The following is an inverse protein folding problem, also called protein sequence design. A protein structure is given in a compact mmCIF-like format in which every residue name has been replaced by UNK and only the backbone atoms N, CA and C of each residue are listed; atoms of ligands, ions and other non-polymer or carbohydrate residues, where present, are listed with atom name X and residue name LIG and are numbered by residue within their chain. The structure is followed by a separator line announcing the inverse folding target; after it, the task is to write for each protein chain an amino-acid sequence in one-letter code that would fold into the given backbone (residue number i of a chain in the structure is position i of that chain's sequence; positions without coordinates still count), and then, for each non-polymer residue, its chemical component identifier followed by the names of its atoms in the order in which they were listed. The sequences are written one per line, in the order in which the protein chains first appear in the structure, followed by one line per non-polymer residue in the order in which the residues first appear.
data_IF_145139369359
#
_entry.id   IF_145139369359
#
_cell.length_a   1.000
_cell.length_b   1.000
_cell.length_c   1.000
_cell.angle_alpha   90.00
_cell.angle_beta   90.00
_cell.angle_gamma   90.00
#
_symmetry.space_group_name_H-M   'P 1'
#
loop_
_entity.id
_entity.type
_entity.pdbx_description
1 polymer ?
2 non-polymer ?
3 non-polymer ?
4 non-polymer ?
5 non-polymer ?
6 water ?
#
# COMPACT_ATOMS: atom_id res chain seq x y z
N UNK A 1 -15.98 -4.11 9.50
CA UNK A 1 -16.71 -3.17 8.63
C UNK A 1 -15.76 -2.56 7.62
N UNK A 2 -16.13 -1.39 7.11
CA UNK A 2 -15.43 -0.76 6.00
C UNK A 2 -13.97 -0.50 6.38
N UNK A 3 -13.70 0.08 7.56
CA UNK A 3 -12.30 0.41 7.94
C UNK A 3 -11.45 -0.85 8.05
N UNK A 4 -12.01 -1.92 8.59
CA UNK A 4 -11.23 -3.14 8.75
C UNK A 4 -10.93 -3.69 7.34
N UNK A 5 -11.87 -3.59 6.43
CA UNK A 5 -11.77 -4.06 5.03
C UNK A 5 -10.60 -3.34 4.35
N UNK A 6 -10.43 -2.06 4.65
CA UNK A 6 -9.26 -1.38 4.07
C UNK A 6 -7.98 -2.06 4.59
N UNK A 7 -7.91 -2.41 5.86
CA UNK A 7 -6.73 -3.06 6.48
C UNK A 7 -6.57 -4.45 5.85
N UNK A 8 -7.67 -5.19 5.68
CA UNK A 8 -7.61 -6.52 5.03
C UNK A 8 -7.02 -6.37 3.62
N UNK A 9 -7.59 -5.48 2.82
CA UNK A 9 -7.15 -5.30 1.43
C UNK A 9 -5.68 -4.90 1.42
N UNK A 10 -5.31 -3.95 2.22
CA UNK A 10 -3.89 -3.45 2.27
C UNK A 10 -2.91 -4.57 2.66
N UNK A 11 -3.32 -5.53 3.50
CA UNK A 11 -2.42 -6.61 3.94
C UNK A 11 -2.05 -7.52 2.78
N UNK A 12 -2.83 -7.56 1.71
CA UNK A 12 -2.41 -8.39 0.54
C UNK A 12 -2.76 -7.64 -0.75
N UNK A 13 -2.30 -6.39 -0.81
CA UNK A 13 -2.93 -5.47 -1.78
C UNK A 13 -2.61 -5.85 -3.23
N UNK A 14 -1.37 -6.24 -3.52
CA UNK A 14 -0.95 -6.64 -4.88
C UNK A 14 -1.93 -7.70 -5.41
N UNK A 15 -2.25 -8.72 -4.58
CA UNK A 15 -3.13 -9.83 -5.00
C UNK A 15 -4.58 -9.35 -5.19
N UNK A 16 -5.15 -8.72 -4.17
CA UNK A 16 -6.53 -8.19 -4.26
C UNK A 16 -6.68 -7.25 -5.44
N UNK A 17 -5.72 -6.33 -5.63
CA UNK A 17 -5.85 -5.34 -6.72
C UNK A 17 -5.92 -6.09 -8.08
N UNK A 18 -5.05 -7.07 -8.30
CA UNK A 18 -5.08 -7.80 -9.57
C UNK A 18 -6.38 -8.58 -9.69
N UNK A 19 -6.77 -9.29 -8.64
CA UNK A 19 -8.00 -10.14 -8.72
C UNK A 19 -9.23 -9.27 -9.00
N UNK A 20 -9.36 -8.12 -8.33
CA UNK A 20 -10.58 -7.30 -8.50
C UNK A 20 -10.54 -6.61 -9.86
N UNK A 21 -9.36 -6.10 -10.28
CA UNK A 21 -9.34 -5.44 -11.58
C UNK A 21 -9.61 -6.45 -12.73
N UNK A 22 -9.11 -7.72 -12.60
CA UNK A 22 -9.44 -8.76 -13.57
C UNK A 22 -10.93 -9.11 -13.50
N UNK A 23 -11.57 -9.13 -12.29
CA UNK A 23 -13.01 -9.37 -12.25
C UNK A 23 -13.74 -8.26 -13.02
N UNK A 24 -13.27 -7.01 -12.89
CA UNK A 24 -13.87 -5.87 -13.61
C UNK A 24 -13.72 -6.09 -15.14
N UNK A 25 -12.50 -6.39 -15.59
CA UNK A 25 -12.27 -6.53 -17.05
C UNK A 25 -12.96 -7.76 -17.67
N UNK A 26 -13.21 -8.78 -16.86
CA UNK A 26 -13.90 -10.00 -17.34
C UNK A 26 -15.43 -9.79 -17.28
N UNK A 27 -15.95 -9.05 -16.27
CA UNK A 27 -17.39 -8.74 -16.23
C UNK A 27 -17.79 -7.78 -17.36
N UNK A 28 -16.90 -6.87 -17.72
CA UNK A 28 -17.18 -5.76 -18.65
C UNK A 28 -16.12 -5.74 -19.74
N UNK A 29 -16.16 -6.73 -20.66
CA UNK A 29 -15.13 -6.84 -21.69
C UNK A 29 -14.88 -5.58 -22.54
N UNK A 30 -15.93 -4.78 -22.81
CA UNK A 30 -15.83 -3.54 -23.63
C UNK A 30 -14.94 -2.54 -22.89
N UNK A 31 -14.72 -2.70 -21.59
CA UNK A 31 -13.87 -1.78 -20.80
C UNK A 31 -12.39 -1.93 -21.20
N UNK A 32 -11.94 -3.08 -21.73
CA UNK A 32 -10.55 -3.23 -22.25
C UNK A 32 -10.24 -2.15 -23.29
N UNK A 33 -11.23 -1.49 -23.93
CA UNK A 33 -10.94 -0.59 -25.08
C UNK A 33 -10.13 0.61 -24.58
N UNK A 34 -10.30 1.03 -23.31
CA UNK A 34 -9.40 2.04 -22.68
C UNK A 34 -7.98 1.49 -22.55
N UNK A 35 -7.82 0.18 -22.73
CA UNK A 35 -6.56 -0.59 -22.56
C UNK A 35 -6.34 -1.57 -23.74
N UNK A 36 -6.11 -0.95 -24.88
CA UNK A 36 -5.64 -1.64 -26.14
C UNK A 36 -4.78 -2.89 -25.85
N UNK A 37 -3.56 -2.63 -25.33
CA UNK A 37 -2.52 -3.59 -24.91
C UNK A 37 -3.14 -4.83 -24.23
N UNK A 38 -4.33 -4.71 -23.68
CA UNK A 38 -4.93 -5.79 -22.85
C UNK A 38 -5.69 -6.83 -23.68
N UNK A 39 -6.12 -6.46 -24.88
CA UNK A 39 -6.97 -7.35 -25.74
C UNK A 39 -6.20 -8.62 -26.12
N UNK A 40 -6.91 -9.77 -26.08
CA UNK A 40 -6.46 -11.09 -26.50
C UNK A 40 -5.49 -11.70 -25.51
N UNK A 41 -5.61 -11.33 -24.24
CA UNK A 41 -4.66 -11.82 -23.21
C UNK A 41 -5.45 -12.39 -22.05
N UNK A 42 -5.07 -13.61 -21.67
CA UNK A 42 -5.67 -14.29 -20.50
C UNK A 42 -5.26 -13.51 -19.23
N UNK A 43 -5.84 -13.85 -18.11
CA UNK A 43 -5.54 -13.20 -16.83
C UNK A 43 -4.08 -13.36 -16.44
N UNK A 44 -3.50 -14.55 -16.64
CA UNK A 44 -2.10 -14.79 -16.20
C UNK A 44 -1.14 -13.94 -17.07
N UNK A 45 -1.49 -13.82 -18.38
CA UNK A 45 -0.75 -12.97 -19.32
C UNK A 45 -0.84 -11.53 -18.84
N UNK A 46 -2.03 -11.03 -18.45
CA UNK A 46 -2.18 -9.61 -18.04
C UNK A 46 -1.31 -9.39 -16.82
N UNK A 47 -1.28 -10.33 -15.89
CA UNK A 47 -0.49 -10.24 -14.65
C UNK A 47 1.00 -10.09 -14.93
N UNK A 48 1.46 -10.62 -16.07
CA UNK A 48 2.89 -10.59 -16.46
C UNK A 48 3.23 -9.30 -17.23
N UNK A 49 2.26 -8.43 -17.54
CA UNK A 49 2.46 -7.18 -18.31
C UNK A 49 2.69 -6.03 -17.35
N UNK A 50 3.85 -5.38 -17.45
CA UNK A 50 4.28 -4.34 -16.50
C UNK A 50 3.25 -3.23 -16.33
N UNK A 51 2.59 -2.75 -17.41
CA UNK A 51 1.70 -1.55 -17.20
C UNK A 51 0.42 -2.03 -16.48
N UNK A 52 0.02 -3.29 -16.68
CA UNK A 52 -1.12 -3.86 -15.93
C UNK A 52 -0.80 -3.89 -14.42
N UNK A 53 0.33 -4.48 -14.02
CA UNK A 53 0.76 -4.58 -12.60
C UNK A 53 0.88 -3.19 -12.00
N UNK A 54 1.38 -2.24 -12.80
CA UNK A 54 1.58 -0.84 -12.31
C UNK A 54 0.26 -0.06 -12.29
N UNK A 55 -0.59 -0.08 -13.32
CA UNK A 55 -1.87 0.66 -13.19
C UNK A 55 -2.57 0.05 -11.97
N UNK A 56 -2.63 -1.27 -11.90
CA UNK A 56 -3.54 -1.90 -10.91
C UNK A 56 -3.04 -1.58 -9.50
N UNK A 57 -1.75 -1.63 -9.23
CA UNK A 57 -1.27 -1.31 -7.84
C UNK A 57 -1.58 0.17 -7.53
N UNK A 58 -1.36 1.09 -8.47
CA UNK A 58 -1.62 2.52 -8.23
C UNK A 58 -3.12 2.72 -7.96
N UNK A 59 -4.01 2.14 -8.77
CA UNK A 59 -5.50 2.20 -8.60
C UNK A 59 -5.81 1.88 -7.14
N UNK A 60 -5.33 0.76 -6.64
CA UNK A 60 -5.78 0.25 -5.32
C UNK A 60 -5.04 1.00 -4.22
N UNK A 61 -3.78 1.39 -4.43
CA UNK A 61 -3.05 2.17 -3.41
C UNK A 61 -3.85 3.47 -3.22
N UNK A 62 -4.25 4.12 -4.30
CA UNK A 62 -4.98 5.42 -4.16
C UNK A 62 -6.42 5.18 -3.71
N UNK A 63 -7.10 4.15 -4.23
CA UNK A 63 -8.52 3.90 -3.84
C UNK A 63 -8.51 3.64 -2.32
N UNK A 64 -7.53 2.96 -1.76
CA UNK A 64 -7.56 2.67 -0.31
C UNK A 64 -7.39 3.98 0.51
N UNK A 65 -6.54 4.89 0.00
CA UNK A 65 -6.33 6.23 0.61
C UNK A 65 -7.66 6.98 0.64
N UNK A 66 -8.35 7.01 -0.48
CA UNK A 66 -9.64 7.71 -0.62
C UNK A 66 -10.67 7.06 0.33
N UNK A 67 -10.71 5.77 0.36
CA UNK A 67 -11.60 5.09 1.33
C UNK A 67 -11.22 5.45 2.75
N UNK A 68 -9.97 5.46 3.11
CA UNK A 68 -9.43 5.74 4.47
C UNK A 68 -9.79 7.16 4.89
N UNK A 69 -9.78 8.09 3.96
CA UNK A 69 -10.10 9.49 4.26
C UNK A 69 -11.60 9.76 4.29
N UNK A 70 -12.44 8.83 3.88
CA UNK A 70 -13.90 8.96 3.77
C UNK A 70 -14.48 9.01 5.21
N UNK A 71 -15.62 9.64 5.30
CA UNK A 71 -16.53 9.59 6.49
C UNK A 71 -17.76 8.80 6.12
N UNK A 72 -18.05 7.74 6.86
CA UNK A 72 -19.25 6.91 6.57
C UNK A 72 -19.35 6.62 5.06
N UNK A 73 -18.23 6.23 4.42
CA UNK A 73 -18.29 5.82 3.00
C UNK A 73 -18.48 7.01 2.02
N UNK A 74 -18.37 8.25 2.51
CA UNK A 74 -18.51 9.46 1.65
C UNK A 74 -17.13 10.05 1.51
N UNK A 75 -16.53 9.99 0.31
CA UNK A 75 -15.19 10.53 0.12
C UNK A 75 -15.08 12.03 0.26
N UNK A 76 -13.86 12.49 0.56
CA UNK A 76 -13.58 13.95 0.52
C UNK A 76 -13.82 14.49 -0.89
N UNK A 77 -14.43 15.66 -0.98
CA UNK A 77 -14.54 16.41 -2.24
C UNK A 77 -13.14 16.58 -2.88
N UNK A 78 -12.10 16.85 -2.10
CA UNK A 78 -10.72 17.10 -2.62
C UNK A 78 -10.20 15.83 -3.29
N UNK A 79 -10.58 14.65 -2.81
CA UNK A 79 -10.09 13.41 -3.43
C UNK A 79 -10.80 13.25 -4.76
N UNK A 80 -12.06 13.63 -4.86
CA UNK A 80 -12.85 13.52 -6.12
C UNK A 80 -12.23 14.50 -7.14
N UNK A 81 -11.93 15.72 -6.70
CA UNK A 81 -11.36 16.74 -7.61
C UNK A 81 -10.03 16.22 -8.17
N UNK A 82 -9.17 15.66 -7.31
CA UNK A 82 -7.84 15.12 -7.69
C UNK A 82 -7.98 14.02 -8.76
N UNK A 83 -8.91 13.09 -8.56
CA UNK A 83 -9.23 12.05 -9.56
C UNK A 83 -9.69 12.72 -10.86
N UNK A 84 -10.57 13.73 -10.84
CA UNK A 84 -11.12 14.31 -12.10
C UNK A 84 -9.95 14.94 -12.89
N UNK A 85 -9.02 15.59 -12.17
CA UNK A 85 -7.94 16.43 -12.75
C UNK A 85 -6.84 15.53 -13.38
N UNK A 86 -6.78 14.22 -13.09
CA UNK A 86 -5.72 13.32 -13.64
C UNK A 86 -5.73 13.30 -15.17
N UNK A 87 -4.61 13.64 -15.81
CA UNK A 87 -4.57 13.74 -17.29
C UNK A 87 -4.57 12.34 -17.96
N UNK A 88 -4.18 11.28 -17.25
CA UNK A 88 -4.25 9.89 -17.82
C UNK A 88 -5.70 9.35 -17.84
N UNK A 89 -6.65 10.02 -17.18
CA UNK A 89 -8.09 9.66 -17.15
C UNK A 89 -8.90 10.57 -18.07
N UNK A 90 -8.26 11.26 -19.03
CA UNK A 90 -8.90 12.22 -19.97
C UNK A 90 -10.21 11.61 -20.50
N UNK A 91 -10.16 10.38 -21.01
CA UNK A 91 -11.31 9.80 -21.72
C UNK A 91 -12.39 9.22 -20.81
N UNK A 92 -12.20 9.19 -19.50
CA UNK A 92 -13.10 8.36 -18.65
C UNK A 92 -14.35 9.13 -18.22
N UNK A 93 -15.41 8.37 -17.98
CA UNK A 93 -16.69 8.89 -17.46
C UNK A 93 -17.06 8.14 -16.15
N UNK A 94 -18.07 8.63 -15.46
CA UNK A 94 -18.49 8.00 -14.20
C UNK A 94 -18.85 6.53 -14.43
N UNK A 95 -19.30 6.15 -15.64
CA UNK A 95 -19.69 4.76 -15.93
C UNK A 95 -18.51 3.81 -15.75
N UNK A 96 -17.29 4.24 -16.06
CA UNK A 96 -16.06 3.42 -15.90
C UNK A 96 -15.87 3.07 -14.42
N UNK A 97 -16.05 4.06 -13.53
CA UNK A 97 -15.85 3.91 -12.07
C UNK A 97 -17.03 3.11 -11.47
N UNK A 98 -18.26 3.32 -11.96
CA UNK A 98 -19.43 2.53 -11.49
C UNK A 98 -19.14 1.04 -11.71
N UNK A 99 -18.76 0.71 -12.94
CA UNK A 99 -18.50 -0.68 -13.30
C UNK A 99 -17.39 -1.29 -12.43
N UNK A 100 -16.30 -0.59 -12.16
CA UNK A 100 -15.23 -1.11 -11.27
C UNK A 100 -15.86 -1.52 -9.93
N UNK A 101 -16.67 -0.63 -9.35
CA UNK A 101 -17.24 -0.86 -7.99
C UNK A 101 -18.27 -1.98 -8.06
N UNK A 102 -19.04 -2.12 -9.13
CA UNK A 102 -19.98 -3.28 -9.21
C UNK A 102 -19.14 -4.56 -9.16
N UNK A 103 -18.09 -4.65 -9.92
CA UNK A 103 -17.23 -5.85 -9.90
C UNK A 103 -16.55 -6.05 -8.54
N UNK A 104 -16.10 -4.97 -7.89
CA UNK A 104 -15.45 -5.10 -6.57
C UNK A 104 -16.47 -5.68 -5.56
N UNK A 105 -17.67 -5.11 -5.53
CA UNK A 105 -18.71 -5.57 -4.58
C UNK A 105 -19.05 -7.04 -4.87
N UNK A 106 -19.24 -7.44 -6.14
CA UNK A 106 -19.56 -8.86 -6.50
C UNK A 106 -18.41 -9.77 -6.04
N UNK A 107 -17.16 -9.36 -6.29
CA UNK A 107 -15.96 -10.07 -5.79
C UNK A 107 -16.03 -10.29 -4.27
N UNK A 108 -16.33 -9.24 -3.54
CA UNK A 108 -16.40 -9.39 -2.06
C UNK A 108 -17.53 -10.34 -1.66
N UNK A 109 -18.68 -10.26 -2.31
CA UNK A 109 -19.84 -11.15 -2.01
C UNK A 109 -19.39 -12.60 -2.19
N UNK A 110 -18.68 -12.88 -3.29
CA UNK A 110 -18.30 -14.25 -3.71
C UNK A 110 -17.12 -14.79 -2.90
N UNK A 111 -16.46 -13.95 -2.12
CA UNK A 111 -15.27 -14.31 -1.33
C UNK A 111 -15.72 -15.15 -0.13
N UNK A 112 -14.81 -15.84 0.52
CA UNK A 112 -15.22 -16.62 1.71
C UNK A 112 -15.30 -15.74 2.96
N UNK A 113 -15.06 -14.42 2.81
CA UNK A 113 -14.58 -13.52 3.88
C UNK A 113 -15.62 -12.46 4.23
N UNK A 114 -15.58 -11.98 5.49
CA UNK A 114 -16.64 -11.10 6.07
C UNK A 114 -16.41 -9.63 5.66
N UNK A 115 -16.16 -9.40 4.37
CA UNK A 115 -16.15 -8.00 3.86
C UNK A 115 -17.55 -7.39 4.06
N UNK A 116 -17.55 -6.09 4.31
CA UNK A 116 -18.78 -5.29 4.47
C UNK A 116 -19.22 -4.83 3.08
N UNK A 117 -19.68 -5.75 2.23
CA UNK A 117 -19.98 -5.46 0.81
C UNK A 117 -20.97 -4.29 0.66
N UNK A 118 -21.93 -4.15 1.55
CA UNK A 118 -22.90 -3.02 1.56
C UNK A 118 -22.15 -1.68 1.51
N UNK A 119 -21.17 -1.56 2.39
CA UNK A 119 -20.42 -0.31 2.61
C UNK A 119 -19.64 -0.04 1.35
N UNK A 120 -19.04 -1.05 0.76
CA UNK A 120 -18.34 -0.78 -0.49
C UNK A 120 -19.29 -0.36 -1.63
N UNK A 121 -20.49 -0.90 -1.70
CA UNK A 121 -21.49 -0.51 -2.71
C UNK A 121 -21.80 0.99 -2.52
N UNK A 122 -21.99 1.41 -1.28
CA UNK A 122 -22.30 2.83 -0.97
C UNK A 122 -21.07 3.68 -1.33
N UNK A 123 -19.88 3.25 -0.91
CA UNK A 123 -18.62 3.98 -1.22
C UNK A 123 -18.58 4.20 -2.73
N UNK A 124 -18.81 3.16 -3.55
CA UNK A 124 -18.76 3.28 -5.01
C UNK A 124 -19.74 4.30 -5.55
N UNK A 125 -21.00 4.27 -5.12
CA UNK A 125 -22.03 5.25 -5.58
C UNK A 125 -21.63 6.64 -5.11
N UNK A 126 -21.11 6.76 -3.88
CA UNK A 126 -20.84 8.10 -3.28
C UNK A 126 -19.65 8.66 -4.04
N UNK A 127 -18.68 7.79 -4.39
CA UNK A 127 -17.53 8.28 -5.14
C UNK A 127 -17.99 8.72 -6.55
N UNK A 128 -18.83 7.97 -7.23
CA UNK A 128 -19.39 8.39 -8.53
C UNK A 128 -20.10 9.74 -8.41
N UNK A 129 -20.89 9.94 -7.37
CA UNK A 129 -21.61 11.21 -7.19
C UNK A 129 -20.60 12.36 -7.04
N UNK A 130 -19.58 12.14 -6.22
CA UNK A 130 -18.51 13.12 -5.92
C UNK A 130 -17.76 13.45 -7.19
N UNK A 131 -17.47 12.42 -7.99
CA UNK A 131 -16.73 12.63 -9.25
C UNK A 131 -17.57 13.53 -10.17
N UNK A 132 -18.87 13.26 -10.31
CA UNK A 132 -19.77 14.07 -11.17
C UNK A 132 -19.79 15.53 -10.66
N UNK A 133 -19.92 15.73 -9.35
CA UNK A 133 -19.93 17.10 -8.77
C UNK A 133 -18.60 17.83 -9.00
N UNK A 134 -17.48 17.10 -9.12
CA UNK A 134 -16.11 17.66 -9.34
C UNK A 134 -15.84 17.91 -10.82
N UNK A 135 -16.70 17.43 -11.74
CA UNK A 135 -16.61 17.71 -13.17
C UNK A 135 -16.42 16.53 -14.08
N UNK A 136 -16.50 15.31 -13.57
CA UNK A 136 -16.37 14.12 -14.48
C UNK A 136 -17.68 13.99 -15.28
N UNK A 137 -17.58 13.63 -16.55
CA UNK A 137 -18.69 13.48 -17.52
C UNK A 137 -19.32 12.11 -17.25
N UNK B 1 4.04 17.24 6.06
CA UNK B 1 4.59 16.73 7.35
C UNK B 1 4.46 15.21 7.41
N UNK B 2 4.54 14.66 8.64
CA UNK B 2 4.52 13.19 8.88
C UNK B 2 3.29 12.57 8.21
N UNK B 3 2.10 13.11 8.44
CA UNK B 3 0.83 12.51 7.90
C UNK B 3 0.89 12.42 6.38
N UNK B 4 1.32 13.51 5.73
CA UNK B 4 1.36 13.57 4.24
C UNK B 4 2.38 12.53 3.81
N UNK B 5 3.46 12.41 4.56
CA UNK B 5 4.55 11.44 4.22
C UNK B 5 3.94 10.03 4.18
N UNK B 6 3.15 9.68 5.16
CA UNK B 6 2.48 8.33 5.09
C UNK B 6 1.66 8.22 3.80
N UNK B 7 0.97 9.28 3.39
CA UNK B 7 0.16 9.30 2.16
C UNK B 7 1.12 9.11 0.96
N UNK B 8 2.21 9.86 0.92
CA UNK B 8 3.19 9.75 -0.21
C UNK B 8 3.67 8.29 -0.34
N UNK B 9 4.18 7.76 0.75
CA UNK B 9 4.70 6.37 0.79
C UNK B 9 3.62 5.38 0.39
N UNK B 10 2.42 5.47 0.97
CA UNK B 10 1.32 4.53 0.62
C UNK B 10 0.96 4.66 -0.88
N UNK B 11 1.16 5.82 -1.52
CA UNK B 11 0.76 5.99 -2.93
C UNK B 11 1.60 5.18 -3.88
N UNK B 12 2.79 4.84 -3.45
CA UNK B 12 3.70 3.98 -4.26
C UNK B 12 4.46 3.05 -3.34
N UNK B 13 3.68 2.27 -2.57
CA UNK B 13 4.26 1.58 -1.38
C UNK B 13 5.33 0.54 -1.78
N UNK B 14 4.98 -0.31 -2.74
CA UNK B 14 5.86 -1.40 -3.22
C UNK B 14 7.19 -0.80 -3.71
N UNK B 15 7.15 0.37 -4.34
CA UNK B 15 8.38 1.02 -4.86
C UNK B 15 9.24 1.52 -3.71
N UNK B 16 8.69 2.38 -2.84
CA UNK B 16 9.39 2.94 -1.68
C UNK B 16 9.90 1.86 -0.75
N UNK B 17 9.05 0.85 -0.45
CA UNK B 17 9.47 -0.24 0.44
C UNK B 17 10.72 -0.92 -0.07
N UNK B 18 10.78 -1.30 -1.35
CA UNK B 18 12.01 -1.95 -1.88
C UNK B 18 13.22 -1.00 -1.77
N UNK B 19 13.05 0.27 -2.14
CA UNK B 19 14.23 1.17 -2.18
C UNK B 19 14.70 1.45 -0.74
N UNK B 20 13.79 1.62 0.23
CA UNK B 20 14.25 1.88 1.60
C UNK B 20 14.90 0.64 2.20
N UNK B 21 14.29 -0.54 1.98
CA UNK B 21 14.89 -1.77 2.52
C UNK B 21 16.27 -2.05 1.92
N UNK B 22 16.42 -1.78 0.65
CA UNK B 22 17.73 -1.96 -0.03
C UNK B 22 18.74 -0.97 0.61
N UNK B 23 18.32 0.27 0.85
CA UNK B 23 19.21 1.28 1.48
C UNK B 23 19.67 0.76 2.85
N UNK B 24 18.74 0.15 3.60
CA UNK B 24 19.07 -0.48 4.90
C UNK B 24 20.08 -1.62 4.73
N UNK B 25 19.81 -2.54 3.81
CA UNK B 25 20.65 -3.75 3.67
C UNK B 25 22.07 -3.35 3.18
N UNK B 26 22.15 -2.29 2.36
CA UNK B 26 23.47 -1.84 1.82
C UNK B 26 24.25 -1.03 2.90
N UNK B 27 23.55 -0.24 3.72
CA UNK B 27 24.20 0.54 4.79
C UNK B 27 24.73 -0.39 5.88
N UNK B 28 24.00 -1.47 6.14
CA UNK B 28 24.30 -2.38 7.26
C UNK B 28 24.36 -3.81 6.73
N UNK B 29 25.45 -4.16 6.06
CA UNK B 29 25.53 -5.48 5.49
C UNK B 29 25.38 -6.63 6.48
N UNK B 30 25.79 -6.49 7.76
CA UNK B 30 25.65 -7.57 8.77
C UNK B 30 24.18 -7.88 8.97
N UNK B 31 23.30 -6.91 8.71
CA UNK B 31 21.84 -7.09 8.86
C UNK B 31 21.31 -8.10 7.83
N UNK B 32 21.99 -8.32 6.71
CA UNK B 32 21.46 -9.20 5.63
C UNK B 32 21.32 -10.64 6.17
N UNK B 33 22.06 -10.96 7.24
CA UNK B 33 22.03 -12.29 7.92
C UNK B 33 20.59 -12.70 8.27
N UNK B 34 19.87 -11.83 8.99
CA UNK B 34 18.41 -11.97 9.25
C UNK B 34 17.65 -12.40 8.00
N UNK B 35 18.26 -12.34 6.83
CA UNK B 35 17.59 -12.49 5.52
C UNK B 35 18.47 -13.36 4.62
N UNK B 36 18.64 -14.62 5.01
CA UNK B 36 19.62 -15.54 4.36
C UNK B 36 19.22 -15.81 2.89
N UNK B 37 17.96 -15.50 2.52
CA UNK B 37 17.40 -15.66 1.15
C UNK B 37 18.00 -14.61 0.20
N UNK B 38 18.57 -13.54 0.75
CA UNK B 38 18.93 -12.31 0.01
C UNK B 38 20.44 -12.22 -0.19
N UNK B 39 21.22 -13.07 0.47
CA UNK B 39 22.72 -13.08 0.37
C UNK B 39 23.17 -13.35 -1.08
N UNK B 40 24.12 -12.58 -1.57
CA UNK B 40 24.76 -12.84 -2.87
C UNK B 40 23.95 -12.35 -4.05
N UNK B 41 23.11 -11.32 -3.83
CA UNK B 41 22.20 -10.77 -4.85
C UNK B 41 22.32 -9.26 -4.87
N UNK B 42 22.40 -8.71 -6.06
CA UNK B 42 22.45 -7.24 -6.24
C UNK B 42 21.05 -6.66 -6.04
N UNK B 43 20.95 -5.31 -6.02
CA UNK B 43 19.63 -4.67 -5.85
C UNK B 43 18.63 -5.09 -6.93
N UNK B 44 19.06 -5.14 -8.21
CA UNK B 44 18.11 -5.51 -9.31
C UNK B 44 17.86 -7.03 -9.23
N UNK B 45 18.83 -7.86 -8.78
CA UNK B 45 18.60 -9.32 -8.60
C UNK B 45 17.54 -9.53 -7.48
N UNK B 46 17.48 -8.69 -6.46
CA UNK B 46 16.43 -8.77 -5.37
C UNK B 46 15.08 -8.24 -5.91
N UNK B 47 15.09 -7.11 -6.62
CA UNK B 47 13.84 -6.52 -7.16
C UNK B 47 13.18 -7.46 -8.18
N UNK B 48 13.91 -8.35 -8.83
CA UNK B 48 13.30 -9.21 -9.87
C UNK B 48 12.69 -10.41 -9.19
N UNK B 49 12.78 -10.46 -7.86
CA UNK B 49 12.19 -11.59 -7.12
C UNK B 49 10.83 -11.17 -6.58
N UNK B 50 9.76 -11.88 -7.00
CA UNK B 50 8.40 -11.49 -6.57
C UNK B 50 8.36 -11.53 -5.05
N UNK B 51 9.04 -12.49 -4.41
CA UNK B 51 9.01 -12.69 -2.95
C UNK B 51 9.65 -11.49 -2.19
N UNK B 52 10.62 -10.80 -2.81
CA UNK B 52 11.31 -9.64 -2.21
C UNK B 52 10.31 -8.48 -2.18
N UNK B 53 9.68 -8.22 -3.30
CA UNK B 53 8.62 -7.20 -3.38
C UNK B 53 7.48 -7.47 -2.42
N UNK B 54 6.97 -8.70 -2.42
CA UNK B 54 5.75 -8.98 -1.63
C UNK B 54 6.07 -8.79 -0.15
N UNK B 55 7.25 -9.36 0.25
CA UNK B 55 7.75 -9.23 1.65
C UNK B 55 7.78 -7.76 2.05
N UNK B 56 8.63 -7.01 1.35
CA UNK B 56 8.92 -5.58 1.67
C UNK B 56 7.61 -4.78 1.68
N UNK B 57 6.72 -5.00 0.72
CA UNK B 57 5.43 -4.26 0.70
C UNK B 57 4.64 -4.56 1.98
N UNK B 58 4.63 -5.82 2.45
CA UNK B 58 3.82 -6.19 3.62
C UNK B 58 4.44 -5.58 4.89
N UNK B 59 5.75 -5.53 4.97
CA UNK B 59 6.48 -4.90 6.11
C UNK B 59 6.11 -3.42 6.14
N UNK B 60 6.28 -2.74 5.04
CA UNK B 60 6.01 -1.29 4.98
C UNK B 60 4.51 -1.01 5.16
N UNK B 61 3.59 -1.88 4.75
CA UNK B 61 2.15 -1.67 5.01
C UNK B 61 1.95 -1.67 6.53
N UNK B 62 2.56 -2.59 7.28
CA UNK B 62 2.39 -2.59 8.75
C UNK B 62 3.06 -1.35 9.36
N UNK B 63 4.21 -0.94 8.84
CA UNK B 63 4.93 0.25 9.36
C UNK B 63 4.06 1.49 9.12
N UNK B 64 3.35 1.60 7.98
CA UNK B 64 2.45 2.75 7.70
C UNK B 64 1.23 2.72 8.64
N UNK B 65 0.70 1.54 8.94
CA UNK B 65 -0.41 1.36 9.91
C UNK B 65 0.03 1.93 11.26
N UNK B 66 1.17 1.47 11.74
CA UNK B 66 1.77 1.90 13.02
C UNK B 66 1.99 3.42 12.99
N UNK B 67 2.60 3.96 11.95
CA UNK B 67 2.81 5.43 11.87
C UNK B 67 1.46 6.17 11.90
N UNK B 68 0.47 5.73 11.15
CA UNK B 68 -0.83 6.41 11.03
C UNK B 68 -1.55 6.37 12.38
N UNK B 69 -1.32 5.32 13.15
CA UNK B 69 -2.00 5.25 14.47
C UNK B 69 -1.25 6.02 15.58
N UNK B 70 -0.01 6.45 15.35
CA UNK B 70 0.82 7.20 16.28
C UNK B 70 0.17 8.59 16.51
N UNK B 71 0.45 9.13 17.68
CA UNK B 71 0.10 10.51 18.06
C UNK B 71 1.41 11.28 18.22
N UNK B 72 1.58 12.39 17.51
CA UNK B 72 2.83 13.18 17.64
C UNK B 72 4.07 12.28 17.52
N UNK B 73 4.04 11.32 16.60
CA UNK B 73 5.18 10.41 16.29
C UNK B 73 5.52 9.48 17.46
N UNK B 74 4.53 9.22 18.31
CA UNK B 74 4.63 8.25 19.44
C UNK B 74 3.73 7.08 19.13
N UNK B 75 4.28 5.89 18.81
CA UNK B 75 3.42 4.79 18.43
C UNK B 75 2.69 4.27 19.69
N UNK B 76 1.59 3.61 19.41
CA UNK B 76 0.82 2.89 20.46
C UNK B 76 1.67 1.75 21.03
N UNK B 77 1.62 1.58 22.32
CA UNK B 77 2.20 0.45 23.07
C UNK B 77 1.67 -0.86 22.49
N UNK B 78 0.40 -0.91 22.10
CA UNK B 78 -0.22 -2.16 21.56
C UNK B 78 0.44 -2.51 20.23
N UNK B 79 0.78 -1.49 19.41
CA UNK B 79 1.47 -1.75 18.12
C UNK B 79 2.88 -2.24 18.42
N UNK B 80 3.60 -1.63 19.34
CA UNK B 80 4.93 -2.07 19.77
C UNK B 80 4.84 -3.54 20.20
N UNK B 81 3.81 -3.93 20.96
CA UNK B 81 3.69 -5.32 21.45
C UNK B 81 3.45 -6.28 20.28
N UNK B 82 2.67 -5.88 19.26
CA UNK B 82 2.50 -6.71 18.04
C UNK B 82 3.87 -6.98 17.46
N UNK B 83 4.65 -5.93 17.26
CA UNK B 83 5.98 -6.12 16.61
C UNK B 83 6.91 -6.99 17.47
N UNK B 84 6.90 -6.88 18.79
CA UNK B 84 7.70 -7.74 19.68
C UNK B 84 7.24 -9.21 19.60
N UNK B 85 5.94 -9.46 19.51
CA UNK B 85 5.35 -10.80 19.72
C UNK B 85 5.26 -11.58 18.38
N UNK B 86 5.41 -10.90 17.23
CA UNK B 86 5.46 -11.60 15.91
C UNK B 86 6.57 -12.68 15.90
N UNK B 87 6.14 -13.92 15.65
CA UNK B 87 7.01 -15.10 15.32
C UNK B 87 8.27 -14.62 14.62
N UNK B 88 8.08 -13.92 13.50
CA UNK B 88 9.18 -13.62 12.53
C UNK B 88 10.18 -12.67 13.21
N UNK B 89 9.80 -12.01 14.31
CA UNK B 89 10.68 -11.08 15.06
C UNK B 89 11.36 -11.72 16.29
N UNK B 90 11.26 -13.06 16.47
CA UNK B 90 11.96 -13.75 17.59
C UNK B 90 13.46 -13.50 17.45
N UNK B 91 14.12 -13.19 18.56
CA UNK B 91 15.57 -12.97 18.56
C UNK B 91 16.02 -11.64 17.95
N UNK B 92 15.13 -10.79 17.41
CA UNK B 92 15.50 -9.38 17.06
C UNK B 92 15.74 -8.58 18.34
N UNK B 93 16.54 -7.51 18.20
CA UNK B 93 16.73 -6.54 19.29
C UNK B 93 16.40 -5.15 18.76
N UNK B 94 16.34 -4.18 19.67
CA UNK B 94 15.96 -2.82 19.27
C UNK B 94 16.98 -2.25 18.26
N UNK B 95 18.23 -2.71 18.30
CA UNK B 95 19.26 -2.18 17.39
C UNK B 95 18.93 -2.48 15.93
N UNK B 96 18.26 -3.60 15.66
CA UNK B 96 17.78 -3.94 14.29
C UNK B 96 16.86 -2.81 13.79
N UNK B 97 15.86 -2.43 14.60
CA UNK B 97 14.85 -1.42 14.22
C UNK B 97 15.50 -0.02 14.16
N UNK B 98 16.45 0.27 15.05
CA UNK B 98 17.19 1.57 15.09
C UNK B 98 17.85 1.75 13.72
N UNK B 99 18.54 0.70 13.27
CA UNK B 99 19.29 0.77 11.99
C UNK B 99 18.34 0.95 10.80
N UNK B 100 17.20 0.29 10.77
CA UNK B 100 16.18 0.48 9.71
C UNK B 100 15.78 1.95 9.65
N UNK B 101 15.47 2.52 10.80
CA UNK B 101 15.01 3.92 10.83
C UNK B 101 16.18 4.84 10.44
N UNK B 102 17.39 4.57 10.88
CA UNK B 102 18.52 5.45 10.44
C UNK B 102 18.54 5.46 8.90
N UNK B 103 18.43 4.29 8.29
CA UNK B 103 18.51 4.13 6.84
C UNK B 103 17.34 4.84 6.18
N UNK B 104 16.16 4.76 6.79
CA UNK B 104 14.92 5.36 6.24
C UNK B 104 15.05 6.89 6.23
N UNK B 105 15.56 7.42 7.31
CA UNK B 105 15.79 8.88 7.45
C UNK B 105 16.84 9.35 6.44
N UNK B 106 17.94 8.63 6.32
CA UNK B 106 19.01 9.03 5.36
C UNK B 106 18.43 8.98 3.94
N UNK B 107 17.61 7.98 3.65
CA UNK B 107 16.95 7.87 2.33
C UNK B 107 16.06 9.09 2.07
N UNK B 108 15.30 9.49 3.09
CA UNK B 108 14.42 10.68 2.94
C UNK B 108 15.24 11.96 2.72
N UNK B 109 16.31 12.13 3.47
CA UNK B 109 17.19 13.31 3.40
C UNK B 109 17.78 13.37 1.98
N UNK B 110 18.12 12.23 1.35
CA UNK B 110 18.82 12.18 0.05
C UNK B 110 17.84 12.25 -1.14
N UNK B 111 16.55 12.11 -0.88
CA UNK B 111 15.49 12.13 -1.94
C UNK B 111 15.32 13.57 -2.43
N UNK B 112 14.67 13.76 -3.56
CA UNK B 112 14.48 15.18 -3.97
C UNK B 112 13.47 15.91 -3.08
N UNK B 113 12.83 15.17 -2.14
CA UNK B 113 11.42 15.39 -1.78
C UNK B 113 11.31 15.96 -0.37
N UNK B 114 10.20 16.64 -0.14
CA UNK B 114 9.93 17.39 1.12
C UNK B 114 9.34 16.46 2.21
N UNK B 115 9.99 15.35 2.41
CA UNK B 115 9.73 14.43 3.53
C UNK B 115 10.04 15.21 4.82
N UNK B 116 9.25 14.95 5.86
CA UNK B 116 9.55 15.51 7.20
C UNK B 116 10.55 14.60 7.93
N UNK B 117 11.81 14.54 7.50
CA UNK B 117 12.80 13.58 8.03
C UNK B 117 12.97 13.68 9.56
N UNK B 118 12.91 14.88 10.13
CA UNK B 118 13.00 15.00 11.63
C UNK B 118 11.84 14.23 12.29
N UNK B 119 10.63 14.24 11.71
CA UNK B 119 9.50 13.51 12.34
C UNK B 119 9.76 12.01 12.24
N UNK B 120 10.30 11.54 11.12
CA UNK B 120 10.58 10.10 11.01
C UNK B 120 11.72 9.70 11.98
N UNK B 121 12.69 10.57 12.22
CA UNK B 121 13.77 10.29 13.19
C UNK B 121 13.13 10.19 14.58
N UNK B 122 12.34 11.19 14.98
CA UNK B 122 11.58 11.12 16.26
C UNK B 122 10.79 9.81 16.36
N UNK B 123 10.04 9.49 15.31
CA UNK B 123 9.19 8.29 15.23
C UNK B 123 10.05 7.06 15.48
N UNK B 124 11.13 6.86 14.75
CA UNK B 124 12.03 5.70 14.95
C UNK B 124 12.54 5.64 16.37
N UNK B 125 12.94 6.78 16.98
CA UNK B 125 13.52 6.77 18.35
C UNK B 125 12.37 6.32 19.29
N UNK B 126 11.18 6.83 19.04
CA UNK B 126 10.03 6.57 19.95
C UNK B 126 9.62 5.11 19.75
N UNK B 127 9.75 4.59 18.54
CA UNK B 127 9.30 3.19 18.33
C UNK B 127 10.33 2.28 19.04
N UNK B 128 11.63 2.54 18.88
CA UNK B 128 12.69 1.79 19.61
C UNK B 128 12.40 1.80 21.13
N UNK B 129 11.97 2.95 21.66
CA UNK B 129 11.70 3.04 23.11
C UNK B 129 10.47 2.17 23.41
N UNK B 130 9.45 2.28 22.59
CA UNK B 130 8.20 1.51 22.79
C UNK B 130 8.50 0.01 22.67
N UNK B 131 9.34 -0.38 21.74
CA UNK B 131 9.69 -1.82 21.58
C UNK B 131 10.36 -2.31 22.86
N UNK B 132 11.27 -1.54 23.42
CA UNK B 132 11.96 -1.87 24.69
C UNK B 132 10.89 -2.00 25.79
N UNK B 133 9.95 -1.06 25.86
CA UNK B 133 8.91 -1.08 26.94
C UNK B 133 8.01 -2.31 26.77
N UNK B 134 7.83 -2.81 25.54
CA UNK B 134 6.92 -3.94 25.28
C UNK B 134 7.71 -5.27 25.31
N UNK B 135 9.01 -5.23 25.65
CA UNK B 135 9.78 -6.42 26.03
C UNK B 135 10.88 -6.85 25.08
N UNK B 136 11.21 -6.05 24.08
CA UNK B 136 12.34 -6.35 23.14
C UNK B 136 13.66 -6.02 23.85
N UNK B 137 14.61 -6.95 23.78
CA UNK B 137 16.01 -6.79 24.26
C UNK B 137 16.74 -5.81 23.34
X LIG C 1 -3.65 5.70 -15.31
X LIG C 1 -5.34 5.82 -10.86
X LIG C 1 -9.58 3.91 -12.37
X LIG C 1 -7.90 3.88 -16.96
X LIG C 1 -3.77 5.88 -13.97
X LIG C 1 -2.75 6.44 -13.12
X LIG C 1 -3.22 6.47 -11.84
X LIG C 1 -4.52 5.92 -11.93
X LIG C 1 -2.58 6.98 -10.56
X LIG C 1 -1.38 6.90 -13.57
X LIG C 1 -0.31 5.87 -13.19
X LIG C 1 -0.13 4.73 -14.19
X LIG C 1 0.53 3.72 -13.80
X LIG C 1 -0.57 4.73 -15.39
X LIG C 1 -6.63 5.31 -11.00
X LIG C 1 -7.45 5.19 -9.84
X LIG C 1 -8.66 4.64 -10.18
X LIG C 1 -8.52 4.44 -11.65
X LIG C 1 -7.12 5.56 -8.41
X LIG C 1 -9.88 4.35 -9.35
X LIG C 1 -10.10 4.74 -8.07
X LIG C 1 -9.51 3.72 -13.75
X LIG C 1 -10.54 3.13 -14.51
X LIG C 1 -10.09 3.10 -15.84
X LIG C 1 -8.74 3.68 -15.86
X LIG C 1 -11.86 2.61 -13.89
X LIG C 1 -10.77 2.54 -17.02
X LIG C 1 -11.86 1.74 -16.93
X LIG C 1 -6.57 4.40 -16.87
X LIG C 1 -5.67 4.55 -18.02
X LIG C 1 -4.50 5.04 -17.57
X LIG C 1 -4.67 5.23 -16.13
X LIG C 1 -6.01 4.20 -19.44
X LIG C 1 -3.27 5.36 -18.37
X LIG C 1 -2.79 4.20 -19.25
X LIG C 1 -2.83 2.86 -18.54
X LIG C 1 -1.89 2.06 -18.75
X LIG C 1 -3.77 2.52 -17.77
X LIG C 1 -4.84 5.56 -13.22
X LIG C 1 -7.31 4.89 -12.09
X LIG C 1 -8.42 3.99 -14.55
X LIG C 1 -5.89 4.85 -15.80
X LIG C 1 -6.54 4.85 -14.05
X LIG D 1 -8.24 1.18 8.29
X LIG D 1 -8.60 2.35 9.05
X LIG D 1 -6.77 1.24 8.05
X LIG D 1 -6.38 2.62 8.01
X LIG D 1 -6.34 0.60 6.77
X LIG D 1 -4.95 0.51 6.77
X LIG E 1 -16.97 0.64 9.89
X LIG E 1 -17.87 0.24 8.83
X LIG E 1 -15.80 1.33 9.41
X LIG E 1 -17.75 1.40 10.84
X LIG E 1 -16.52 -0.48 10.71
X LIG F 1 -10.26 -11.07 -25.17
X LIG F 1 -9.69 -10.02 -26.05
X LIG F 1 -9.54 -12.32 -25.49
X LIG F 1 -11.73 -11.25 -25.44
X LIG F 1 -10.13 -10.60 -23.77
X LIG G 1 8.62 -10.43 8.48
X LIG G 1 6.74 -6.03 9.78
X LIG G 1 11.19 -4.48 11.16
X LIG G 1 12.93 -8.95 10.26
X LIG G 1 7.77 -9.29 8.72
X LIG G 1 6.42 -9.27 8.28
X LIG G 1 5.88 -8.06 8.61
X LIG G 1 6.90 -7.31 9.25
X LIG G 1 4.47 -7.66 8.31
X LIG G 1 5.78 -10.43 7.52
X LIG G 1 5.82 -10.11 6.03
X LIG G 1 5.96 -11.35 5.15
X LIG G 1 7.09 -11.67 4.65
X LIG G 1 4.95 -12.04 4.93
X LIG G 1 7.80 -5.24 10.24
X LIG G 1 7.70 -3.82 10.57
X LIG G 1 8.93 -3.38 10.99
X LIG G 1 9.84 -4.55 10.82
X LIG G 1 6.46 -3.01 10.45
X LIG G 1 9.44 -2.03 11.43
X LIG G 1 8.61 -1.07 11.85
X LIG G 1 12.06 -5.55 11.06
X LIG G 1 13.46 -5.49 11.33
X LIG G 1 13.96 -6.78 11.05
X LIG G 1 12.85 -7.60 10.62
X LIG G 1 14.27 -4.23 11.71
X LIG G 1 15.37 -7.23 11.08
X LIG G 1 16.38 -6.34 11.00
X LIG G 1 11.84 -9.66 9.71
X LIG G 1 12.04 -11.04 9.23
X LIG G 1 10.86 -11.47 8.74
X LIG G 1 9.89 -10.37 8.95
X LIG G 1 13.33 -11.81 9.29
X LIG G 1 10.58 -12.83 8.10
X LIG G 1 10.79 -12.74 6.61
X LIG G 1 10.79 -14.06 5.95
X LIG G 1 10.27 -15.03 6.57
X LIG G 1 11.30 -14.20 4.80
X LIG G 1 8.07 -8.03 9.32
X LIG G 1 9.08 -5.63 10.47
X LIG G 1 11.74 -6.81 10.60
X LIG G 1 10.54 -9.26 9.53
X LIG G 1 9.83 -7.52 10.12
X LIG H 1 10.98 -7.09 8.15
X LIG H 1 11.60 -7.55 4.09
X LIG H 1 10.78 -8.28 7.55
X LIG H 1 11.00 -8.43 6.19
X LIG H 1 11.65 -6.15 6.10
X LIG H 1 11.44 -6.04 7.45
X LIG H 1 10.66 -10.10 5.36
X LIG H 1 11.45 -7.36 5.41
X LIG H 1 12.20 -4.60 5.16
#
# INVERSE_FOLDING_TARGET
GFKQDIATLRGDLRTYAQDIFLAFLNKYPDEKRNFKNYVGKSDQELKSMAKFGDHTEKVFNLMMEVADRATDCVPLASDASTLVQMKQHSGLTTGNFEKLFVALVEYMRASGQSFDSQSWDRFGKNLVSALSSAGMK
GFKQDIATLRGDLRTYAQDIFLAFLNKYPDEKRNFKNYVGKSDQELKSMAKFGDHTEKVFNLMMEVADRATDCVPLASDASTLVQMKQHSGLTTGNFEKLFVALVEYMRASGQSFDSQSWDRFGKNLVSALSSAGMK
HEM CHA CHB CHC CHD C1A C2A C3A C4A CMA CAA CBA CGA O1A O2A C1B C2B C3B C4B CMB CAB CBB C1C C2C C3C C4C CMC CAC CBC C1D C2D C3D C4D CMD CAD CBD CGD O1D O2D NA NB NC ND FE
GOL C1 O1 C2 O2 C3 O3
SO4 S O1 O2 O3 O4
SO4 S O1 O2 O3 O4
HEM CHA CHB CHC CHD C1A C2A C3A C4A CMA CAA CBA CGA O1A O2A C1B C2B C3B C4B CMB CAB CBB C1C C2C C3C C4C CMC CAC CBC C1D C2D C3D C4D CMD CAD CBD CGD O1D O2D NA NB NC ND FE
94N C O C1 C2 C4 C5 BR1 C3 BR
#
